data_IF_502224211611
#
_entry.id   IF_502224211611
#
_cell.length_a   1.000
_cell.length_b   1.000
_cell.length_c   1.000
_cell.angle_alpha   90.00
_cell.angle_beta   90.00
_cell.angle_gamma   90.00
#
_symmetry.space_group_name_H-M   'P 1'
#
loop_
_entity.id
_entity.type
_entity.pdbx_description
1 polymer ?
#
# COMPACT_ATOMS: atom_id res chain seq x y z
N UNK A 1 1.24 11.84 12.97
CA UNK A 1 0.76 11.13 13.63
C UNK A 1 -0.56 10.49 12.27
N UNK A 2 -0.77 11.56 11.06
CA UNK A 2 -1.40 11.46 9.79
C UNK A 2 -0.37 10.07 8.69
N UNK A 3 0.74 10.66 8.83
CA UNK A 3 1.89 10.08 8.06
C UNK A 3 1.70 8.80 8.09
N UNK A 4 1.25 8.18 8.99
CA UNK A 4 1.11 6.77 9.57
C UNK A 4 -0.03 6.00 8.94
N UNK A 5 -1.26 6.96 9.17
CA UNK A 5 -2.82 6.45 8.59
C UNK A 5 -2.90 5.98 7.10
N UNK A 6 -2.39 6.96 6.53
CA UNK A 6 -2.39 6.98 5.09
C UNK A 6 -1.57 5.76 4.02
N UNK A 7 -0.30 5.21 4.78
CA UNK A 7 0.78 4.01 4.55
C UNK A 7 0.23 2.60 5.17
N UNK A 8 -0.66 3.09 6.51
CA UNK A 8 -1.51 1.81 7.14
C UNK A 8 -2.71 1.73 5.93
N UNK A 9 -2.89 2.58 5.33
CA UNK A 9 -4.07 2.05 4.73
C UNK A 9 -3.74 1.24 3.32
N UNK A 10 -2.37 1.39 2.81
CA UNK A 10 -1.99 0.72 1.42
C UNK A 10 -1.37 -0.44 2.11
N UNK A 11 -0.67 -0.61 3.07
CA UNK A 11 -0.22 -1.73 3.44
C UNK A 11 -1.28 -2.48 4.45
N UNK A 12 -2.26 -1.87 4.85
CA UNK A 12 -3.27 -2.75 5.27
C UNK A 12 -3.98 -3.53 4.05
N UNK A 13 -4.58 -3.19 2.97
CA UNK A 13 -5.09 -3.58 1.84
C UNK A 13 -4.11 -4.56 1.38
N UNK A 14 -2.57 -4.79 1.03
CA UNK A 14 -1.92 -5.88 0.95
C UNK A 14 -1.58 -6.91 2.56
N UNK A 15 -1.97 -6.15 3.40
CA UNK A 15 -2.15 -7.41 4.57
C UNK A 15 -3.42 -8.15 4.70
N UNK A 16 -4.25 -7.16 4.30
CA UNK A 16 -5.39 -8.03 4.30
C UNK A 16 -5.61 -8.49 3.06
N UNK A 17 -5.79 -9.15 1.76
CA UNK A 17 -5.02 -9.41 0.75
C UNK A 17 -4.18 -10.86 1.14
N UNK A 18 -3.63 -10.79 2.27
CA UNK A 18 -2.43 -11.71 2.70
C UNK A 18 -3.01 -12.65 3.77
N UNK A 19 -4.10 -12.44 4.36
CA UNK A 19 -4.69 -13.25 5.54
C UNK A 19 -5.31 -13.73 5.29
N UNK A 20 -6.46 -14.57 4.17
CA UNK A 20 -7.31 -14.99 3.75
C UNK A 20 -7.55 -16.35 4.14
N UNK A 21 -7.59 -16.56 4.95
CA UNK A 21 -8.55 -18.03 5.13
C UNK A 21 -10.18 -18.26 6.16
N UNK A 22 -11.04 -17.68 5.24
CA UNK A 22 -12.06 -16.97 6.00
C UNK A 22 -13.52 -17.98 5.54
N UNK A 23 -13.83 -18.40 6.73
CA UNK A 23 -15.39 -18.91 6.72
C UNK A 23 -16.56 -17.01 6.52
N UNK A 24 -16.45 -16.73 5.16
CA UNK A 24 -17.90 -16.53 5.09
C UNK A 24 -18.97 -17.37 4.84
N UNK A 25 -19.16 -18.25 5.88
CA UNK A 25 -20.79 -19.21 6.15
C UNK A 25 -21.84 -18.20 5.25
N UNK A 26 -21.50 -17.74 3.74
CA UNK A 26 -22.63 -17.93 3.01
C UNK A 26 -23.48 -19.00 3.12
N UNK A 27 -24.65 -19.52 3.32
CA UNK A 27 -25.01 -20.85 3.52
C UNK A 27 -26.08 -20.58 2.10
N UNK A 28 -25.96 -20.13 1.39
CA UNK A 28 -27.14 -20.15 0.09
C UNK A 28 -26.17 -20.22 -1.29
N UNK A 29 -24.76 -20.02 -1.12
CA UNK A 29 -23.82 -19.95 -2.72
C UNK A 29 -23.54 -21.18 -2.85
N UNK A 30 -24.89 -21.91 -4.04
CA UNK A 30 -24.56 -23.27 -4.88
C UNK A 30 -23.27 -22.37 -5.76
N UNK A 31 -21.97 -22.83 -5.89
CA UNK A 31 -21.13 -22.60 -6.86
C UNK A 31 -22.02 -23.01 -8.51
N UNK A 32 -22.51 -22.60 -9.37
CA UNK A 32 -22.57 -22.70 -10.33
C UNK A 32 -21.64 -23.14 -10.91
N UNK A 33 -21.40 -24.47 -11.59
CA UNK A 33 -20.09 -25.01 -11.91
C UNK A 33 -19.98 -24.72 -13.35
N UNK A 34 -20.56 -23.48 -14.09
CA UNK A 34 -21.22 -23.02 -15.50
C UNK A 34 -19.82 -22.12 -15.46
N UNK A 35 -19.42 -21.36 -14.18
CA UNK A 35 -18.85 -19.93 -14.64
C UNK A 35 -17.49 -20.31 -15.28
N UNK A 36 -16.56 -20.02 -15.92
CA UNK A 36 -15.16 -20.26 -15.96
C UNK A 36 -14.01 -19.96 -15.20
N UNK A 37 -13.16 -20.81 -14.51
CA UNK A 37 -11.93 -20.24 -13.89
C UNK A 37 -11.51 -18.82 -14.69
N UNK A 38 -11.64 -18.54 -15.96
CA UNK A 38 -10.81 -17.48 -16.61
C UNK A 38 -11.61 -15.89 -15.76
N UNK A 39 -12.94 -16.24 -15.93
CA UNK A 39 -14.01 -15.37 -15.93
C UNK A 39 -13.71 -14.53 -14.13
N UNK A 40 -13.21 -15.55 -13.08
CA UNK A 40 -12.92 -15.01 -11.50
C UNK A 40 -11.37 -14.87 -12.03
N UNK A 41 -10.33 -15.37 -12.52
CA UNK A 41 -9.18 -15.04 -12.46
C UNK A 41 -9.52 -13.75 -13.22
N UNK A 42 -9.97 -13.14 -14.47
CA UNK A 42 -9.96 -12.20 -14.79
C UNK A 42 -10.24 -11.18 -13.89
N UNK A 43 -11.44 -11.52 -13.09
CA UNK A 43 -11.49 -10.10 -11.93
C UNK A 43 -10.86 -10.01 -10.89
N UNK A 44 -9.57 -10.99 -10.23
CA UNK A 44 -8.86 -10.72 -9.64
C UNK A 44 -7.41 -9.88 -10.27
N UNK A 45 -7.17 -10.57 -11.56
CA UNK A 45 -6.14 -9.78 -12.19
C UNK A 45 -6.88 -8.01 -12.92
N UNK A 46 -8.25 -7.57 -12.81
CA UNK A 46 -8.47 -6.65 -13.24
C UNK A 46 -8.39 -5.29 -11.42
N UNK A 47 -8.49 -5.92 -10.06
CA UNK A 47 -8.24 -6.14 -9.37
C UNK A 47 -6.59 -5.33 -9.21
N UNK A 48 -5.66 -6.51 -9.68
CA UNK A 48 -4.54 -6.58 -9.51
C UNK A 48 -4.02 -5.24 -10.11
N UNK A 49 -3.98 -4.78 -11.57
CA UNK A 49 -4.01 -4.04 -12.38
C UNK A 49 -4.58 -2.98 -11.97
N UNK A 50 -5.52 -2.42 -11.30
CA UNK A 50 -6.19 -1.24 -10.53
C UNK A 50 -5.00 -0.83 -9.47
N UNK A 51 -5.14 -1.57 -8.59
CA UNK A 51 -4.09 -1.22 -7.51
C UNK A 51 -2.75 -0.89 -7.75
N UNK A 52 -1.57 -1.57 -8.96
CA UNK A 52 -0.37 -1.02 -9.31
C UNK A 52 -0.48 -0.03 -10.46
N UNK A 53 -1.68 0.66 -10.63
CA UNK A 53 -1.92 1.82 -11.60
C UNK A 53 -2.49 2.93 -10.67
N UNK A 54 -2.70 2.50 -9.18
CA UNK A 54 -3.02 3.48 -8.55
C UNK A 54 -4.71 3.72 -8.69
N UNK A 55 -5.24 2.90 -9.37
CA UNK A 55 -6.90 3.07 -9.41
C UNK A 55 -7.52 2.68 -8.15
N UNK A 56 -7.64 3.31 -7.21
CA UNK A 56 -7.87 2.67 -6.31
C UNK A 56 -9.84 2.37 -6.09
N UNK A 57 -10.36 3.09 -7.13
CA UNK A 57 -11.29 3.33 -7.21
C UNK A 57 -12.10 1.87 -7.64
N UNK A 58 -11.35 1.73 -8.79
CA UNK A 58 -11.77 0.27 -9.09
C UNK A 58 -11.14 -1.19 -9.14
N UNK A 59 -10.28 -0.68 -7.99
CA UNK A 59 -9.95 -2.16 -7.16
C UNK A 59 -10.93 -2.48 -5.78
N UNK A 60 -11.23 -1.11 -5.51
CA UNK A 60 -13.05 -1.49 -4.58
C UNK A 60 -13.87 -1.78 -5.07
N UNK A 61 -14.29 -1.58 -6.61
CA UNK A 61 -15.20 -2.21 -6.92
C UNK A 61 -14.81 -3.24 -7.84
N UNK A 62 -13.86 -3.94 -7.37
CA UNK A 62 -13.54 -5.75 -8.04
C UNK A 62 -14.05 -6.32 -6.31
N UNK A 63 -14.13 -5.91 -5.30
CA UNK A 63 -13.87 -6.42 -3.62
C UNK A 63 -15.53 -6.28 -3.10
N UNK A 64 -15.68 -7.86 -3.12
CA UNK A 64 -17.03 -8.02 -2.16
C UNK A 64 -17.53 -7.14 -0.92
N UNK A 65 -18.31 -6.36 -1.34
CA UNK A 65 -18.55 -5.52 -0.16
C UNK A 65 -18.21 -4.12 0.03
N UNK A 66 -16.86 -4.14 -1.21
CA UNK A 66 -16.53 -2.72 -1.62
C UNK A 66 -16.54 -2.01 -0.71
N UNK A 67 -15.48 -2.42 0.19
CA UNK A 67 -14.81 -1.88 1.60
C UNK A 67 -14.32 -0.13 1.65
N UNK A 68 -14.49 0.76 1.65
CA UNK A 68 -13.85 1.79 1.84
C UNK A 68 -12.01 1.32 2.00
N UNK A 69 -11.00 1.19 0.50
CA UNK A 69 -10.01 1.01 1.33
C UNK A 69 -9.26 2.16 1.66
N UNK A 70 -9.73 3.52 2.16
CA UNK A 70 -8.83 4.70 2.70
C UNK A 70 -8.34 5.53 1.80
N UNK A 71 -8.11 4.68 0.29
CA UNK A 71 -7.09 5.01 -0.84
C UNK A 71 -6.87 6.52 -0.62
N UNK A 72 -7.23 7.49 -0.31
CA UNK A 72 -6.94 8.86 -1.04
C UNK A 72 -5.05 9.34 -1.48
N UNK A 73 -5.38 9.89 -1.90
CA UNK A 73 -3.93 10.61 -1.95
C UNK A 73 -2.81 11.70 -0.74
N UNK A 74 -2.09 11.06 -0.44
CA UNK A 74 -1.37 11.91 0.91
C UNK A 74 -1.71 13.76 -0.05
N UNK A 75 -1.88 14.44 1.26
CA UNK A 75 -2.17 15.56 1.21
C UNK A 75 -0.53 16.28 1.71
N UNK A 76 0.16 15.84 2.56
CA UNK A 76 1.49 16.05 2.60
C UNK A 76 2.52 15.96 1.25
N UNK A 77 3.29 16.82 1.66
CA UNK A 77 4.61 16.19 1.06
C UNK A 77 5.84 15.66 0.42
N UNK A 78 5.64 14.59 2.04
CA UNK A 78 6.20 13.85 2.93
C UNK A 78 5.74 12.37 2.42
N UNK A 79 4.66 12.32 2.68
CA UNK A 79 3.46 11.09 2.44
C UNK A 79 3.19 11.02 1.13
N UNK A 80 3.34 11.78 0.03
CA UNK A 80 3.31 11.78 -1.05
C UNK A 80 4.75 11.09 -1.60
N UNK A 81 5.64 11.75 -1.57
CA UNK A 81 6.88 11.00 -1.57
C UNK A 81 6.96 9.38 -1.68
N UNK A 82 5.98 8.79 -0.61
CA UNK A 82 6.38 7.67 -0.52
C UNK A 82 5.35 7.17 -0.93
N UNK A 83 4.34 7.36 -1.02
CA UNK A 83 3.11 7.10 -1.79
C UNK A 83 3.31 6.28 -3.36
N UNK A 84 4.01 7.45 -3.88
CA UNK A 84 4.34 7.86 -4.97
C UNK A 84 5.35 6.59 -5.55
N UNK A 85 6.18 6.69 -4.78
CA UNK A 85 7.67 5.70 -4.18
C UNK A 85 7.07 4.01 -4.22
N UNK A 86 5.76 3.82 -3.52
CA UNK A 86 4.82 2.51 -3.10
C UNK A 86 4.55 1.87 -4.41
N UNK A 87 3.96 3.27 -4.90
CA UNK A 87 2.88 2.89 -6.08
C UNK A 87 3.71 2.80 -7.06
N UNK A 88 4.97 3.01 -7.68
CA UNK A 88 5.54 3.10 -8.56
C UNK A 88 6.32 1.78 -8.66
N UNK A 89 6.44 1.20 -7.28
CA UNK A 89 7.27 -0.25 -6.95
C UNK A 89 6.02 -1.32 -7.09
N UNK A 90 4.82 -1.41 -7.22
CA UNK A 90 3.83 -2.07 -7.14
C UNK A 90 3.63 -2.91 -7.99
N UNK A 91 4.00 -4.17 -8.09
CA UNK A 91 3.79 -5.04 -9.36
C UNK A 91 3.58 -6.52 -8.59
N UNK A 92 2.73 -7.17 -9.57
CA UNK A 92 2.71 -8.66 -9.21
C UNK A 92 2.68 -9.53 -10.34
N UNK A 93 2.80 -11.32 -10.03
CA UNK A 93 2.71 -12.00 -11.20
C UNK A 93 1.44 -13.08 -10.43
N UNK A 94 1.12 -13.56 -11.16
CA UNK A 94 0.11 -14.63 -10.40
C UNK A 94 0.48 -15.55 -10.97
N UNK A 95 1.02 -16.55 -10.24
CA UNK A 95 1.20 -17.82 -9.56
C UNK A 95 0.49 -19.44 -9.59
N UNK A 96 0.93 -20.30 -10.61
CA UNK A 96 -0.11 -21.38 -10.89
C UNK A 96 -1.19 -20.89 -11.59
N UNK A 97 -1.91 -21.96 -11.23
CA UNK A 97 -3.54 -21.94 -12.01
C UNK A 97 -4.43 -21.53 -11.15
N UNK A 98 -5.75 -21.17 -11.33
CA UNK A 98 -7.15 -20.68 -10.56
C UNK A 98 -7.19 -22.08 -9.91
N UNK A 99 -7.58 -21.98 -8.49
CA UNK A 99 -7.84 -23.69 -7.72
C UNK A 99 -9.01 -23.25 -7.76
N UNK A 100 -10.13 -24.55 -7.71
CA UNK A 100 -11.60 -24.62 -6.89
C UNK A 100 -11.61 -24.47 -5.21
N UNK A 101 -12.49 -24.04 -4.95
CA UNK A 101 -12.13 -24.27 -3.60
C UNK A 101 -13.83 -24.31 -3.05
N UNK A 102 -13.96 -24.60 -2.11
CA UNK A 102 -15.81 -24.93 -1.42
C UNK A 102 -16.47 -24.12 -1.69
N UNK A 103 -16.25 -22.30 -2.02
CA UNK A 103 -16.74 -21.09 -2.39
C UNK A 103 -16.84 -20.52 -3.10
N UNK A 104 -15.70 -21.10 -4.25
CA UNK A 104 -15.33 -20.10 -5.48
C UNK A 104 -14.34 -20.40 -6.04
N UNK A 105 -13.31 -20.08 -5.99
CA UNK A 105 -11.79 -20.16 -6.56
C UNK A 105 -11.02 -19.61 -5.59
N UNK A 106 -9.67 -19.80 -5.80
CA UNK A 106 -8.70 -19.27 -5.49
C UNK A 106 -7.76 -18.95 -6.79
N UNK A 107 -6.86 -17.81 -6.32
CA UNK A 107 -5.80 -16.86 -6.99
C UNK A 107 -4.56 -16.31 -6.33
N UNK A 108 -3.60 -17.48 -6.54
CA UNK A 108 -1.96 -17.38 -5.95
C UNK A 108 -1.73 -15.98 -6.85
N UNK A 109 -1.08 -14.93 -6.34
CA UNK A 109 0.06 -14.39 -6.65
C UNK A 109 1.08 -13.87 -6.12
N UNK A 110 2.71 -13.58 -6.72
CA UNK A 110 3.26 -12.73 -5.75
C UNK A 110 3.44 -11.60 -6.22
N UNK A 111 3.53 -10.53 -4.97
CA UNK A 111 3.08 -9.03 -5.23
C UNK A 111 4.88 -8.75 -4.71
N UNK A 112 5.06 -7.92 -5.64
CA UNK A 112 6.24 -7.08 -5.11
C UNK A 112 6.10 -5.58 -4.52
N UNK A 113 6.67 -4.92 -4.01
CA UNK A 113 6.60 -3.87 -3.94
C UNK A 113 7.66 -3.02 -2.69
N UNK A 114 7.56 -1.50 -2.74
CA UNK A 114 8.68 -0.96 -1.76
C UNK A 114 8.97 -1.43 -0.16
N UNK A 115 9.95 -2.01 0.55
CA UNK A 115 10.01 -1.61 1.69
C UNK A 115 9.83 -0.89 2.11
N UNK A 116 8.72 -0.34 2.83
CA UNK A 116 8.20 1.30 3.51
C UNK A 116 9.27 1.26 4.83
N UNK A 117 8.75 0.09 5.58
CA UNK A 117 9.31 -0.06 6.64
C UNK A 117 11.09 0.45 6.71
N UNK A 118 11.80 0.04 5.77
CA UNK A 118 13.14 0.21 5.81
C UNK A 118 13.36 1.55 5.55
N UNK A 119 12.92 2.20 4.26
CA UNK A 119 12.83 3.29 4.19
C UNK A 119 13.06 4.36 5.26
N UNK A 120 11.22 4.28 5.91
CA UNK A 120 10.91 4.82 6.95
C UNK A 120 11.76 5.20 8.41
N UNK A 121 12.34 3.60 8.72
CA UNK A 121 13.60 3.62 9.81
C UNK A 121 14.49 4.58 9.48
N UNK A 122 15.31 4.79 8.71
CA UNK A 122 16.22 5.66 8.41
C UNK A 122 15.98 7.40 8.38
N UNK A 123 14.91 7.68 8.18
CA UNK A 123 14.09 9.00 7.91
C UNK A 123 14.72 9.86 9.26
N UNK A 124 14.33 9.49 10.57
CA UNK A 124 14.44 10.10 12.12
C UNK A 124 15.90 10.64 11.63
N UNK A 125 17.20 9.60 11.81
CA UNK A 125 18.07 9.96 11.93
C UNK A 125 18.43 10.70 10.70
N UNK A 126 18.44 10.62 9.39
CA UNK A 126 18.69 11.92 8.49
C UNK A 126 18.65 13.18 8.63
N UNK A 127 16.78 13.04 9.03
CA UNK A 127 16.49 14.43 9.29
C UNK A 127 16.61 15.23 10.42
N UNK A 128 17.15 14.44 11.69
CA UNK A 128 18.41 15.00 12.28
C UNK A 128 19.65 15.62 12.18
N UNK A 129 20.44 14.78 10.97
CA UNK A 129 21.76 15.16 10.51
C UNK A 129 22.53 16.40 9.70
N UNK A 130 20.94 16.31 8.60
CA UNK A 130 20.27 17.40 8.06
C UNK A 130 20.10 18.93 9.03
N UNK A 131 19.15 18.87 9.72
CA UNK A 131 18.48 19.49 10.52
C UNK A 131 20.55 20.27 11.29
N UNK A 132 21.01 19.32 12.12
CA UNK A 132 22.30 19.81 12.90
C UNK A 132 23.37 20.42 11.80
N UNK A 133 23.52 20.01 10.44
CA UNK A 133 24.44 20.18 9.56
C UNK A 133 23.75 21.98 9.09
N UNK A 134 22.41 22.18 9.18
CA UNK A 134 22.17 23.55 8.75
C UNK A 134 22.35 24.56 10.31
N UNK A 135 22.07 23.94 11.13
CA UNK A 135 22.43 24.96 11.96
C UNK A 135 23.67 25.34 12.68
N UNK A 136 24.62 24.12 12.59
CA UNK A 136 26.15 24.46 12.57
C UNK A 136 26.52 25.13 11.63
N UNK A 137 25.94 25.66 9.98
CA UNK A 137 26.60 26.38 9.28
C UNK A 137 25.50 27.91 9.31
N UNK A 138 24.73 28.04 9.90
CA UNK A 138 23.80 29.45 10.34
C UNK A 138 24.71 30.22 11.22
N UNK A 139 25.03 31.22 10.36
CA UNK A 139 25.36 32.84 10.66
C UNK A 139 24.34 33.43 12.31
N UNK A 140 23.02 33.33 11.41
CA UNK A 140 22.19 33.64 12.50
C UNK A 140 20.98 32.65 13.00
N UNK A 141 21.17 32.35 14.44
CA UNK A 141 20.68 31.66 14.87
C UNK A 141 18.74 31.77 14.84
N UNK A 142 18.25 32.60 14.80
CA UNK A 142 16.95 33.13 15.00
C UNK A 142 16.38 32.48 13.57
N UNK A 143 17.56 32.53 12.71
CA UNK A 143 16.89 31.90 11.38
C UNK A 143 16.29 30.02 11.52
N UNK A 144 17.03 29.60 12.48
CA UNK A 144 16.90 28.25 12.69
C UNK A 144 16.13 27.36 13.81
N UNK A 145 16.04 28.68 15.21
CA UNK A 145 15.61 27.88 15.81
C UNK A 145 14.20 29.14 16.68
N UNK A 146 12.87 28.62 16.78
CA UNK A 146 12.29 29.80 17.70
C UNK A 146 12.42 29.72 19.22
N UNK A 147 11.81 30.77 19.80
CA UNK A 147 11.96 31.36 20.67
C UNK A 147 12.54 30.67 22.22
N UNK A 148 11.70 29.62 21.70
CA UNK A 148 11.96 28.12 22.66
C UNK A 148 13.28 27.33 22.68
N UNK A 149 13.91 27.81 21.70
CA UNK A 149 14.90 26.72 21.16
C UNK A 149 14.66 25.62 20.27
N UNK A 150 12.99 25.26 19.91
CA UNK A 150 12.52 24.72 19.45
C UNK A 150 13.21 24.76 17.37
N UNK A 151 13.41 23.86 16.95
CA UNK A 151 13.90 23.93 15.38
C UNK A 151 12.18 24.76 14.90
N UNK A 152 12.31 25.79 13.76
CA UNK A 152 11.64 25.98 12.78
C UNK A 152 10.81 25.25 12.23
N UNK A 153 9.42 25.00 12.31
CA UNK A 153 8.86 24.08 11.51
C UNK A 153 8.79 23.58 10.02
N UNK A 154 9.53 24.98 9.23
CA UNK A 154 9.52 24.74 7.96
C UNK A 154 10.86 23.89 7.88
N UNK A 155 11.52 24.28 8.43
CA UNK A 155 13.17 23.75 8.27
C UNK A 155 12.60 21.89 8.74
N UNK A 156 12.24 21.91 9.67
CA UNK A 156 11.59 20.80 9.85
C UNK A 156 10.75 19.55 9.17
N UNK A 157 10.03 19.79 8.08
CA UNK A 157 9.54 19.48 6.91
C UNK A 157 10.55 19.73 5.92
N UNK A 158 11.32 20.69 5.88
CA UNK A 158 12.24 20.55 4.83
C UNK A 158 13.51 19.10 4.75
N UNK A 159 14.03 19.13 6.10
CA UNK A 159 14.75 18.01 6.23
C UNK A 159 13.96 16.51 6.51
N UNK A 160 12.81 16.83 6.69
CA UNK A 160 12.22 15.50 6.74
C UNK A 160 11.90 15.57 5.01
N UNK A 161 11.56 16.31 4.38
CA UNK A 161 11.20 15.73 2.92
C UNK A 161 12.84 15.11 2.31
N UNK A 162 13.51 15.82 2.67
CA UNK A 162 15.05 15.56 1.72
C UNK A 162 15.37 14.34 2.60
N UNK A 163 15.12 13.99 3.77
CA UNK A 163 15.78 12.83 4.48
C UNK A 163 14.89 11.75 3.98
N UNK A 164 13.78 11.55 3.18
CA UNK A 164 12.68 10.95 2.72
C UNK A 164 13.06 10.33 0.92
N UNK A 165 13.47 11.48 0.81
CA UNK A 165 14.14 11.62 -0.52
C UNK A 165 15.37 10.73 -0.73
N UNK A 166 16.20 11.14 0.23
CA UNK A 166 17.82 10.79 -0.06
C UNK A 166 17.28 8.96 0.81
N UNK A 167 16.66 8.85 1.40
CA UNK A 167 16.34 7.49 1.69
C UNK A 167 15.43 6.68 0.64
N UNK A 168 14.89 7.08 0.11
CA UNK A 168 14.75 6.65 -1.48
C UNK A 168 15.59 6.22 -2.36
N UNK A 169 16.11 6.80 -2.32
CA UNK A 169 17.28 7.20 -3.61
C UNK A 169 18.33 6.24 -3.05
N UNK A 170 18.76 5.81 -1.89
CA UNK A 170 20.11 5.41 -1.59
C UNK A 170 20.00 4.12 -0.81
N UNK A 171 18.34 3.81 0.36
CA UNK A 171 18.38 2.66 0.82
C UNK A 171 17.04 2.04 0.18
N UNK A 172 16.50 2.28 -0.98
CA UNK A 172 14.97 1.59 -1.41
C UNK A 172 15.37 0.80 -1.77
N UNK A 173 14.90 -0.88 -1.11
CA UNK A 173 14.49 -1.87 -1.60
C UNK A 173 12.92 -2.49 -1.68
N UNK A 174 13.29 -3.49 -2.54
CA UNK A 174 11.64 -4.39 -2.93
C UNK A 174 11.49 -4.80 -1.77
N UNK A 175 10.31 -5.50 -1.06
CA UNK A 175 9.82 -6.80 -0.37
C UNK A 175 8.80 -7.76 -1.31
N UNK A 176 9.29 -8.97 -1.69
CA UNK A 176 8.17 -9.49 -2.20
C UNK A 176 7.38 -10.91 -1.56
N UNK A 177 6.08 -10.88 -1.69
CA UNK A 177 4.86 -11.15 -0.53
C UNK A 177 4.06 -12.53 -1.94
N UNK A 178 4.07 -13.54 -1.28
CA UNK A 178 3.08 -14.52 -1.64
C UNK A 178 1.28 -14.54 -1.34
N UNK A 179 0.09 -13.86 -1.97
CA UNK A 179 -0.91 -13.38 -1.85
C UNK A 179 -1.74 -14.59 -2.16
N UNK A 180 -3.02 -14.96 -1.44
CA UNK A 180 -3.85 -16.07 -2.08
C UNK A 180 -5.17 -15.18 -2.60
N UNK A 181 -6.19 -14.40 -3.34
CA UNK A 181 -6.99 -13.82 -3.70
C UNK A 181 -7.64 -15.09 -3.75
N UNK A 182 -9.07 -14.77 -2.72
CA UNK A 182 -10.20 -15.94 -3.17
C UNK A 182 -11.14 -15.37 -3.78
N UNK A 183 -12.00 -15.38 -4.60
CA UNK A 183 -13.24 -15.22 -5.31
C UNK A 183 -14.18 -16.01 -5.19
N UNK A 184 -15.50 -15.45 -5.23
CA UNK A 184 -16.76 -15.74 -5.06
C UNK A 184 -17.49 -15.32 -6.41
N UNK A 185 -18.76 -15.97 -6.55
CA UNK A 185 -19.27 -15.66 -6.94
C UNK A 185 -20.59 -15.00 -6.49
N UNK A 186 -21.07 -13.87 -6.88
CA UNK A 186 -22.27 -13.81 -5.81
C UNK A 186 -23.07 -12.67 -7.07
N UNK A 187 -24.84 -13.06 -6.73
CA UNK A 187 -25.39 -11.66 -7.17
C UNK A 187 -25.07 -11.39 -8.41
N UNK A 188 -24.80 -12.37 -9.00
CA UNK A 188 -24.41 -12.13 -11.15
C UNK A 188 -22.97 -11.93 -11.68
N UNK A 189 -22.17 -11.48 -10.29
CA UNK A 189 -21.12 -11.15 -10.51
C UNK A 189 -19.32 -11.77 -10.04
N UNK A 190 -18.31 -12.32 -10.45
CA UNK A 190 -17.52 -12.65 -9.45
C UNK A 190 -16.90 -11.30 -8.58
N UNK A 191 -16.41 -11.56 -7.59
CA UNK A 191 -15.78 -10.71 -6.51
C UNK A 191 -14.67 -11.27 -5.73
N UNK A 192 -13.38 -10.18 -5.52
CA UNK A 192 -12.36 -10.60 -4.94
C UNK A 192 -12.79 -10.75 -2.98
N UNK A 193 -12.77 -11.92 -2.61
CA UNK A 193 -13.04 -11.46 -1.24
C UNK A 193 -11.71 -11.38 -0.31
N UNK A 194 -12.51 -10.23 0.35
CA UNK A 194 -11.32 -9.59 1.46
C UNK A 194 -11.18 -10.51 2.40
N UNK A 195 -9.95 -11.10 3.43
CA UNK A 195 -9.68 -11.56 4.32
C UNK A 195 -10.25 -11.03 5.22
#
# INVERSE_FOLDING_TARGET
SKIFSALFGVLGILLMVATAAVSIASRNAQPRMLESPEAASAQAQRMMDALCAGDYATAQSCIYGQPDLGAGEPEDAVSKLLWDAFTDSLSYEFTGLCRVTDTGFARDATVTCLDVSGVTAAVPQRAKALLEAKAAAAEDKTEIYNEDNSYRSELVNQALNDAVTQALSEDAQTVTRDVTLGLIYQDGAWWVVPD
#
